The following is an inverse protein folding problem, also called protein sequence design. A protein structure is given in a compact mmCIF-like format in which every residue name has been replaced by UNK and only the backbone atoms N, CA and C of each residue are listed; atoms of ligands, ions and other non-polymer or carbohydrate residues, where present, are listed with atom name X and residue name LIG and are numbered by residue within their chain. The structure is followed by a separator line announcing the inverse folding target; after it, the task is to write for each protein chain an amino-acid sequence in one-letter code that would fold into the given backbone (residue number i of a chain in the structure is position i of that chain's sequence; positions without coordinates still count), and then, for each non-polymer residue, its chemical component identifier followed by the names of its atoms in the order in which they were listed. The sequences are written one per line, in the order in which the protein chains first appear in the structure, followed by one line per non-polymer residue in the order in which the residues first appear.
data_IF_685952698443
#
_entry.id   IF_685952698443
#
_cell.length_a   1.000
_cell.length_b   1.000
_cell.length_c   1.000
_cell.angle_alpha   90.00
_cell.angle_beta   90.00
_cell.angle_gamma   90.00
#
_symmetry.space_group_name_H-M   'P 1'
#
loop_
_entity.id
_entity.type
_entity.pdbx_description
1 polymer ?
#
# COMPACT_ATOMS: atom_id res chain seq x y z
N UNK A 1 16.18 -38.56 -3.81
CA UNK A 1 17.16 -37.37 -4.64
C UNK A 1 16.26 -36.30 -3.84
N UNK A 2 16.67 -35.68 -3.63
CA UNK A 2 16.31 -34.28 -2.79
C UNK A 2 16.87 -33.22 -4.13
N UNK A 3 15.70 -32.47 -4.56
CA UNK A 3 15.98 -31.78 -5.64
C UNK A 3 16.12 -30.33 -5.05
N UNK A 4 17.58 -29.82 -4.70
CA UNK A 4 17.72 -28.55 -4.15
C UNK A 4 16.58 -27.36 -5.28
N UNK A 5 15.93 -27.29 -3.82
CA UNK A 5 15.32 -25.95 -3.87
C UNK A 5 16.24 -24.65 -4.28
N UNK A 6 16.76 -24.04 -5.75
CA UNK A 6 17.66 -23.11 -5.99
C UNK A 6 17.07 -21.86 -5.09
N UNK A 7 18.31 -21.62 -4.40
CA UNK A 7 18.15 -20.51 -3.06
C UNK A 7 18.19 -18.97 -4.44
N UNK A 8 18.31 -19.24 -5.30
CA UNK A 8 17.71 -17.68 -6.13
C UNK A 8 16.66 -17.12 -5.46
N UNK A 9 16.83 -15.30 -5.16
CA UNK A 9 16.07 -14.98 -4.56
C UNK A 9 14.79 -14.92 -5.28
N UNK A 10 13.59 -15.09 -5.03
CA UNK A 10 12.57 -15.10 -6.50
C UNK A 10 12.21 -13.72 -6.64
N UNK A 11 12.84 -13.73 -7.89
CA UNK A 11 12.17 -12.33 -8.74
C UNK A 11 11.00 -11.53 -8.25
N UNK A 12 11.46 -10.01 -8.12
CA UNK A 12 10.68 -9.05 -7.37
C UNK A 12 9.34 -8.82 -7.90
N UNK A 13 8.00 -9.05 -7.73
CA UNK A 13 7.39 -8.41 -8.31
C UNK A 13 6.99 -6.85 -8.36
N UNK A 14 6.19 -6.29 -9.31
CA UNK A 14 6.00 -4.68 -9.53
C UNK A 14 4.94 -4.13 -8.19
N UNK A 15 5.26 -3.75 -7.68
CA UNK A 15 4.53 -2.94 -6.09
C UNK A 15 4.21 -1.31 -6.54
N UNK A 16 2.61 -1.50 -6.70
CA UNK A 16 1.87 0.18 -6.66
C UNK A 16 2.07 0.20 -5.20
N UNK A 17 2.47 1.45 -4.59
CA UNK A 17 2.46 2.39 -3.73
C UNK A 17 1.64 2.99 -3.93
N UNK A 18 -0.10 3.14 -3.16
CA UNK A 18 -0.88 3.92 -3.48
C UNK A 18 -0.76 4.90 -2.20
N UNK A 19 -0.76 5.71 -2.20
CA UNK A 19 -0.53 6.57 -1.11
C UNK A 19 -1.76 7.65 -1.41
N UNK A 20 -2.91 7.75 -0.77
CA UNK A 20 -3.72 8.69 -0.61
C UNK A 20 -3.67 10.10 0.50
N UNK A 21 -4.21 11.00 -0.11
CA UNK A 21 -3.62 12.57 0.28
C UNK A 21 -4.95 13.40 0.41
N UNK A 22 -5.02 14.36 1.75
CA UNK A 22 -6.09 15.11 1.23
C UNK A 22 -6.05 16.30 2.73
N UNK A 23 -5.47 17.46 2.23
CA UNK A 23 -4.77 19.00 3.29
C UNK A 23 -3.70 18.34 4.15
N UNK A 24 -2.78 17.71 3.60
CA UNK A 24 -1.52 17.18 4.65
C UNK A 24 -0.38 16.86 3.44
N UNK A 25 0.18 18.29 3.34
CA UNK A 25 1.09 18.60 2.23
C UNK A 25 2.51 18.10 3.11
N UNK A 26 2.63 18.50 4.51
CA UNK A 26 4.11 18.42 4.83
C UNK A 26 4.22 16.82 5.14
N UNK A 27 3.43 16.16 6.02
CA UNK A 27 3.31 14.99 6.10
C UNK A 27 3.53 13.87 4.39
N UNK A 28 2.69 14.70 3.64
CA UNK A 28 2.72 13.57 2.51
C UNK A 28 4.09 13.52 1.26
N UNK A 29 4.86 14.82 1.98
CA UNK A 29 6.62 15.58 1.26
C UNK A 29 7.16 14.28 2.13
N UNK A 30 7.05 14.13 3.61
CA UNK A 30 8.06 13.59 4.20
C UNK A 30 8.25 11.85 3.84
N UNK A 31 6.66 10.89 3.99
CA UNK A 31 6.17 9.62 3.14
C UNK A 31 6.41 9.53 1.95
N UNK A 32 7.02 10.69 0.79
CA UNK A 32 7.01 10.55 -0.33
C UNK A 32 8.60 9.86 -0.19
N UNK A 33 9.11 11.36 0.80
CA UNK A 33 10.61 11.47 0.36
C UNK A 33 11.57 9.74 1.68
N UNK A 34 10.67 9.71 2.45
CA UNK A 34 10.97 8.42 3.07
C UNK A 34 10.65 6.94 2.01
N UNK A 35 9.99 6.89 0.91
CA UNK A 35 9.52 6.19 0.63
C UNK A 35 10.65 5.99 -0.99
N UNK A 36 10.81 7.24 -1.48
CA UNK A 36 12.42 7.20 -2.18
C UNK A 36 13.74 7.14 -1.59
N UNK A 37 13.94 7.61 -0.50
CA UNK A 37 15.40 7.53 -0.31
C UNK A 37 15.30 6.25 0.81
N UNK A 38 14.32 5.64 1.51
CA UNK A 38 15.01 4.82 2.17
C UNK A 38 14.57 2.99 2.10
N UNK A 39 13.73 3.50 1.31
CA UNK A 39 12.68 1.89 0.84
C UNK A 39 14.32 1.25 0.01
N UNK A 40 14.03 -0.16 0.48
CA UNK A 40 14.75 -1.48 0.05
C UNK A 40 14.65 -1.86 -1.04
N UNK A 41 13.49 -0.91 -1.71
CA UNK A 41 12.63 -1.88 -3.09
C UNK A 41 13.53 -1.40 -4.01
N UNK A 42 13.84 -2.22 -5.17
CA UNK A 42 14.53 -1.56 -6.96
C UNK A 42 12.92 -0.88 -7.43
N UNK A 43 13.84 0.43 -7.62
CA UNK A 43 12.95 1.75 -8.41
C UNK A 43 12.73 1.29 -9.32
N UNK A 44 13.00 0.03 -10.25
CA UNK A 44 12.06 -0.45 -11.40
C UNK A 44 11.21 -1.08 -10.76
N UNK A 45 10.81 -1.60 -10.12
CA UNK A 45 10.12 -2.46 -9.15
C UNK A 45 8.85 -1.75 -8.75
N UNK A 46 9.30 -0.58 -8.17
CA UNK A 46 7.77 0.62 -7.68
C UNK A 46 7.08 1.04 -8.38
N UNK A 47 5.87 1.54 -8.61
CA UNK A 47 5.56 2.44 -8.98
C UNK A 47 4.83 3.36 -7.94
N UNK A 48 4.71 4.87 -7.92
CA UNK A 48 4.34 5.42 -6.53
C UNK A 48 3.15 6.06 -7.37
N UNK A 49 2.00 6.33 -6.83
CA UNK A 49 0.50 6.77 -6.92
C UNK A 49 0.14 7.56 -6.30
N UNK A 50 -0.08 8.89 -6.30
CA UNK A 50 -0.44 9.65 -5.21
C UNK A 50 -1.95 9.97 -5.85
N UNK A 51 -2.98 9.62 -4.60
CA UNK A 51 -4.44 10.25 -4.73
C UNK A 51 -4.17 11.10 -4.50
N UNK A 52 -4.59 12.56 -4.34
CA UNK A 52 -4.78 13.91 -4.10
C UNK A 52 -6.57 14.16 -3.98
N UNK A 53 -7.08 13.98 -2.33
CA UNK A 53 -8.46 13.51 -2.79
C UNK A 53 -9.24 15.40 -2.81
N UNK A 54 -8.78 15.85 -3.46
CA UNK A 54 -9.09 17.09 -3.40
C UNK A 54 -8.60 18.38 -2.48
N UNK A 55 -7.86 18.15 -2.49
CA UNK A 55 -6.75 19.10 -1.37
C UNK A 55 -6.55 20.29 -2.04
N UNK A 56 -7.07 21.77 -0.91
CA UNK A 56 -6.44 22.73 -1.25
C UNK A 56 -5.50 23.80 -0.81
N UNK A 57 -4.56 23.16 -0.23
CA UNK A 57 -3.70 23.47 0.69
C UNK A 57 -2.04 23.13 -0.12
N UNK A 58 -2.15 23.21 -1.44
CA UNK A 58 -0.86 23.08 -2.16
C UNK A 58 -0.39 21.68 -2.39
N UNK A 59 -1.08 20.60 -1.86
CA UNK A 59 -0.52 18.87 -1.82
C UNK A 59 -0.17 18.81 -3.12
N UNK A 60 -1.56 19.13 -3.93
CA UNK A 60 -1.33 18.54 -5.54
C UNK A 60 0.09 19.23 -6.63
N UNK A 61 0.49 20.57 -5.51
CA UNK A 61 1.13 21.81 -6.66
C UNK A 61 2.69 20.49 -6.17
N UNK A 62 2.65 20.23 -4.35
CA UNK A 62 4.18 19.65 -4.13
C UNK A 62 4.56 18.89 -4.96
N UNK A 63 3.58 17.97 -4.96
CA UNK A 63 3.98 16.56 -5.50
C UNK A 63 4.09 16.65 -6.87
N UNK A 64 3.54 17.63 -7.91
CA UNK A 64 4.44 17.83 -9.23
C UNK A 64 5.40 18.60 -8.90
N UNK A 65 6.19 19.17 -8.59
CA UNK A 65 7.35 20.00 -8.52
C UNK A 65 8.36 19.27 -7.98
N UNK A 66 8.15 18.69 -6.91
CA UNK A 66 9.46 17.95 -6.15
C UNK A 66 9.49 16.23 -6.61
N UNK A 67 8.20 15.33 -6.45
CA UNK A 67 7.84 14.19 -6.95
C UNK A 67 7.08 13.75 -8.15
N UNK A 68 8.22 14.19 -9.06
CA UNK A 68 7.77 14.23 -11.20
C UNK A 68 7.89 12.77 -11.24
N UNK A 69 8.36 11.94 -10.92
CA UNK A 69 8.68 10.43 -10.92
C UNK A 69 7.29 9.63 -10.45
N UNK A 70 5.96 10.47 -9.33
CA UNK A 70 4.82 9.64 -8.91
C UNK A 70 4.31 10.28 -9.53
N UNK A 71 3.31 9.25 -10.15
CA UNK A 71 2.06 9.62 -11.02
C UNK A 71 1.10 10.31 -10.02
N UNK A 72 0.71 11.67 -10.12
CA UNK A 72 -0.59 12.25 -9.32
C UNK A 72 -1.65 11.88 -10.21
N UNK A 73 -2.58 11.47 -8.91
CA UNK A 73 -4.08 11.67 -9.70
C UNK A 73 -5.29 12.95 -8.81
N UNK A 74 -5.86 13.87 -9.35
CA UNK A 74 -6.22 14.19 -8.31
C UNK A 74 -8.09 14.54 -8.85
N UNK A 75 -8.61 14.40 -7.73
CA UNK A 75 -9.85 13.90 -7.50
C UNK A 75 -10.83 15.70 -6.94
N UNK A 76 -11.80 15.60 -8.10
CA UNK A 76 -12.44 17.12 -8.01
C UNK A 76 -13.02 17.24 -6.70
N UNK A 77 -13.57 16.11 -5.94
CA UNK A 77 -14.17 15.92 -4.46
C UNK A 77 -13.71 15.00 -3.56
N UNK A 78 -13.77 15.03 -2.01
CA UNK A 78 -13.17 14.12 -1.63
C UNK A 78 -13.90 13.01 -1.46
N UNK A 79 -13.96 11.46 -1.51
CA UNK A 79 -14.21 10.55 -1.45
C UNK A 79 -14.02 9.62 0.17
N UNK A 80 -13.13 9.98 0.44
CA UNK A 80 -12.71 9.13 1.72
C UNK A 80 -11.51 8.27 1.33
N UNK A 81 -11.73 7.04 2.21
CA UNK A 81 -10.77 6.00 2.00
C UNK A 81 -10.96 5.03 0.42
N UNK A 82 -11.88 5.50 -0.09
CA UNK A 82 -12.91 4.86 -1.15
C UNK A 82 -11.55 5.88 -2.46
N UNK A 83 -10.65 6.50 -1.97
CA UNK A 83 -9.58 7.21 -2.90
C UNK A 83 -8.74 6.63 -3.88
N UNK A 84 -8.54 5.64 -3.15
CA UNK A 84 -7.50 4.64 -2.82
C UNK A 84 -7.95 3.58 -3.99
N UNK A 85 -9.33 2.88 -4.43
CA UNK A 85 -9.68 3.05 -5.65
C UNK A 85 -8.92 3.03 -7.06
N UNK A 86 -8.84 4.63 -7.01
CA UNK A 86 -7.95 5.36 -8.02
C UNK A 86 -7.19 4.90 -8.40
N UNK A 87 -5.97 4.39 -7.81
CA UNK A 87 -4.43 4.24 -7.81
C UNK A 87 -4.59 2.83 -7.98
N UNK A 88 -5.79 2.10 -7.61
CA UNK A 88 -5.90 0.03 -7.95
C UNK A 88 -6.32 0.15 -9.00
N UNK A 89 -7.42 0.94 -10.07
CA UNK A 89 -7.27 1.17 -11.05
C UNK A 89 -6.89 1.31 -12.50
N UNK A 90 -5.65 2.42 -11.90
CA UNK A 90 -4.64 2.80 -12.63
C UNK A 90 -3.27 2.37 -12.55
N UNK A 91 -3.13 1.70 -11.18
CA UNK A 91 -1.88 1.21 -11.24
C UNK A 91 -1.61 0.01 -12.25
N UNK A 92 -0.01 -0.45 -12.25
CA UNK A 92 0.67 -1.81 -12.79
C UNK A 92 1.10 -2.80 -12.12
N UNK A 93 1.04 -2.77 -10.84
CA UNK A 93 1.82 -3.60 -9.87
C UNK A 93 1.20 -4.55 -9.60
N UNK A 94 1.42 -5.89 -9.43
CA UNK A 94 1.17 -7.00 -9.17
C UNK A 94 0.75 -7.27 -7.27
N UNK A 95 1.23 -6.08 -6.73
CA UNK A 95 0.60 -5.91 -5.73
C UNK A 95 0.28 -4.37 -5.30
N UNK A 96 -0.35 -4.01 -4.79
CA UNK A 96 -0.74 -2.40 -4.14
C UNK A 96 -0.38 -2.36 -2.78
N UNK A 97 0.61 -1.80 -2.61
CA UNK A 97 0.97 -0.92 -1.21
C UNK A 97 0.30 0.14 -0.60
N UNK A 98 -0.80 -0.18 0.02
CA UNK A 98 -1.55 1.27 0.61
C UNK A 98 -1.20 2.19 1.57
N UNK A 99 -1.01 3.64 1.97
CA UNK A 99 -0.67 4.71 2.54
C UNK A 99 -0.87 5.56 2.39
N UNK A 100 -1.41 6.08 3.99
CA UNK A 100 -1.59 7.07 4.18
C UNK A 100 -1.21 8.32 3.81
N UNK A 101 -1.31 9.96 3.89
CA UNK A 101 -0.11 10.37 3.14
C UNK A 101 1.02 10.72 4.54
N UNK A 102 1.09 10.14 5.67
CA UNK A 102 1.88 10.07 7.00
C UNK A 102 2.19 9.05 6.98
N UNK A 103 2.07 7.98 6.47
CA UNK A 103 2.67 6.68 6.77
C UNK A 103 3.51 6.21 5.70
N UNK A 104 5.25 5.05 5.70
CA UNK A 104 5.63 4.91 5.11
C UNK A 104 6.59 3.71 5.36
N UNK A 105 7.46 2.72 4.53
CA UNK A 105 7.63 1.94 4.64
C UNK A 105 9.54 2.27 4.53
N UNK A 106 10.29 1.27 4.97
CA UNK A 106 11.95 1.83 4.77
C UNK A 106 12.44 0.17 4.97
N UNK A 107 13.52 0.10 4.64
CA UNK A 107 14.71 -0.94 4.56
C UNK A 107 13.99 -1.83 3.96
N UNK A 108 14.12 -3.34 4.23
CA UNK A 108 13.84 -4.56 3.65
C UNK A 108 12.09 -4.70 4.09
N UNK A 109 11.69 -4.08 4.29
CA UNK A 109 9.94 -4.07 4.77
C UNK A 109 9.12 -4.80 3.92
N UNK A 110 9.28 -4.25 2.51
CA UNK A 110 8.13 -4.68 1.52
C UNK A 110 9.00 -5.75 0.78
N UNK A 111 9.95 -6.35 1.24
CA UNK A 111 10.44 -7.89 0.69
C UNK A 111 9.97 -8.57 1.51
N UNK A 112 10.04 -8.70 2.85
CA UNK A 112 9.30 -9.57 4.00
C UNK A 112 7.93 -9.66 4.61
N UNK A 113 7.23 -8.97 3.77
CA UNK A 113 5.71 -8.81 3.28
C UNK A 113 5.92 -9.69 1.90
N UNK A 114 6.13 -9.16 0.95
CA UNK A 114 5.70 -10.34 -0.20
C UNK A 114 6.28 -11.46 -0.10
N UNK A 115 7.48 -11.73 1.20
CA UNK A 115 8.06 -13.25 1.01
C UNK A 115 6.99 -13.87 2.23
N UNK A 116 6.72 -12.95 2.97
CA UNK A 116 5.22 -13.99 4.14
C UNK A 116 4.33 -14.04 2.82
N UNK A 117 4.04 -13.12 2.01
CA UNK A 117 3.15 -13.32 1.40
C UNK A 117 3.11 -14.74 0.71
N UNK A 118 4.03 -14.86 -0.32
CA UNK A 118 4.26 -15.85 -0.76
C UNK A 118 4.14 -17.39 -0.26
N UNK A 119 5.26 -17.11 1.33
CA UNK A 119 5.30 -18.24 2.18
C UNK A 119 3.65 -18.95 2.75
N UNK A 120 2.93 -17.87 2.81
CA UNK A 120 1.55 -18.48 3.31
C UNK A 120 0.40 -18.15 2.43
N UNK A 121 1.01 -17.84 0.65
CA UNK A 121 0.03 -17.99 0.17
C UNK A 121 -1.33 -16.85 -0.01
N UNK A 122 -0.79 -15.79 0.78
CA UNK A 122 -1.83 -14.37 1.17
C UNK A 122 -1.88 -13.59 -0.36
N UNK A 123 -3.36 -12.94 0.07
CA UNK A 123 -3.28 -11.87 -0.89
C UNK A 123 -3.48 -10.85 -0.06
N UNK A 124 -3.54 -10.88 1.49
CA UNK A 124 -3.67 -9.49 2.26
C UNK A 124 -2.35 -9.81 3.16
N UNK A 125 -1.59 -8.83 2.92
CA UNK A 125 -0.58 -8.71 3.94
C UNK A 125 -0.31 -7.44 4.81
N UNK A 126 -0.67 -7.31 6.51
CA UNK A 126 -0.67 -6.24 6.97
C UNK A 126 0.59 -6.37 8.09
N UNK A 127 0.83 -5.24 8.47
CA UNK A 127 2.47 -5.00 8.94
C UNK A 127 2.60 -3.47 9.22
N UNK A 128 3.12 -3.39 10.75
CA UNK A 128 3.01 -1.96 11.37
C UNK A 128 4.07 -1.07 10.56
N UNK A 129 3.71 0.25 10.21
CA UNK A 129 4.37 1.37 9.37
C UNK A 129 4.38 2.31 9.78
N UNK A 130 5.87 3.32 9.83
CA UNK A 130 6.11 4.39 10.22
C UNK A 130 5.01 5.56 10.35
N UNK A 131 4.70 6.28 11.39
CA UNK A 131 3.98 7.82 10.97
C UNK A 131 5.08 8.37 11.01
N UNK A 132 4.40 9.86 10.12
CA UNK A 132 5.65 11.11 10.18
C UNK A 132 5.95 11.42 12.20
N UNK A 133 4.59 11.11 12.84
CA UNK A 133 5.05 11.22 14.37
C UNK A 133 5.31 10.51 15.07
N UNK A 134 5.55 9.19 14.45
CA UNK A 134 6.20 7.99 15.79
C UNK A 134 7.36 7.00 14.40
N UNK A 135 8.55 6.90 14.78
CA UNK A 135 8.91 5.93 14.39
C UNK A 135 9.16 4.45 15.12
N UNK A 136 8.33 3.27 14.27
CA UNK A 136 8.55 2.56 14.71
C UNK A 136 7.78 1.26 13.56
N UNK A 137 8.57 0.17 12.94
CA UNK A 137 7.83 -0.50 12.20
C UNK A 137 8.83 -1.98 12.82
N UNK A 138 7.47 -2.72 12.99
CA UNK A 138 7.41 -3.91 13.79
C UNK A 138 7.06 -5.28 12.59
N UNK A 139 7.73 -5.82 12.40
CA UNK A 139 7.97 -7.29 11.18
C UNK A 139 7.98 -8.40 12.39
N UNK A 140 6.75 -9.28 12.65
CA UNK A 140 7.18 -10.36 13.40
C UNK A 140 8.00 -11.24 12.72
N UNK A 141 8.75 -12.07 13.31
CA UNK A 141 8.97 -13.17 12.85
C UNK A 141 7.92 -14.49 12.47
N UNK A 142 6.81 -14.18 13.43
CA UNK A 142 5.73 -15.04 12.98
C UNK A 142 4.78 -14.30 12.57
N UNK A 143 4.01 -14.69 11.61
CA UNK A 143 3.06 -14.25 10.89
C UNK A 143 1.67 -15.03 11.34
N UNK A 144 0.76 -14.25 11.59
CA UNK A 144 -0.72 -14.83 12.37
C UNK A 144 -1.40 -15.19 10.94
N UNK A 145 -1.89 -16.02 10.52
CA UNK A 145 -3.06 -16.54 9.41
C UNK A 145 -4.12 -16.13 9.36
N UNK A 146 -5.68 -15.58 9.07
CA UNK A 146 -6.55 -15.56 9.52
C UNK A 146 -7.31 -14.32 10.23
N UNK A 147 -6.75 -13.01 9.76
CA UNK A 147 -6.89 -11.51 9.87
C UNK A 147 -8.25 -11.57 9.74
N UNK A 148 -9.23 -10.86 11.24
CA UNK A 148 -10.63 -10.39 11.12
C UNK A 148 -10.46 -9.31 10.81
N UNK A 149 -9.38 -8.18 10.28
CA UNK A 149 -9.24 -6.71 10.05
C UNK A 149 -7.73 -6.37 9.99
N UNK A 150 -7.53 -5.69 9.00
CA UNK A 150 -5.90 -5.16 9.17
C UNK A 150 -5.89 -3.45 9.86
N UNK A 151 -4.90 -3.13 10.14
CA UNK A 151 -4.71 -2.00 10.60
C UNK A 151 -4.64 -0.60 9.79
N UNK A 152 -5.49 -0.16 9.54
CA UNK A 152 -5.22 1.43 8.62
C UNK A 152 -4.83 1.49 7.31
N UNK A 153 -3.40 2.71 7.09
CA UNK A 153 -2.74 2.06 6.30
C UNK A 153 -1.25 1.31 6.15
N UNK A 154 -1.48 0.22 6.32
CA UNK A 154 -0.10 -0.40 6.47
C UNK A 154 -0.95 -2.12 5.74
N UNK A 155 -1.98 -2.39 4.74
CA UNK A 155 -1.73 -3.53 3.69
C UNK A 155 -1.15 -3.52 2.51
N UNK A 156 -0.30 -4.63 2.37
CA UNK A 156 -0.14 -4.79 1.02
C UNK A 156 -1.23 -6.12 0.42
N UNK A 157 -2.30 -5.78 -0.70
CA UNK A 157 -3.01 -6.33 -1.26
C UNK A 157 -2.43 -6.67 -2.71
N UNK A 158 -2.89 -8.39 -3.22
CA UNK A 158 -2.61 -8.87 -4.76
C UNK A 158 -3.47 -8.11 -5.25
N UNK A 159 -2.95 -7.59 -6.65
CA UNK A 159 -3.82 -7.14 -7.63
C UNK A 159 -5.15 -8.09 -7.67
N UNK A 160 -4.68 -9.39 -8.09
CA UNK A 160 -6.09 -10.57 -7.76
C UNK A 160 -7.22 -9.81 -7.09
N UNK A 161 -7.07 -9.76 -5.79
CA UNK A 161 -8.23 -9.57 -4.57
C UNK A 161 -8.60 -8.13 -5.03
N UNK A 162 -7.76 -6.71 -5.16
CA UNK A 162 -8.09 -5.90 -5.41
C UNK A 162 -9.25 -5.81 -6.57
N UNK A 163 -8.78 -6.29 -7.97
CA UNK A 163 -9.57 -6.25 -8.78
C UNK A 163 -10.91 -6.98 -8.78
N UNK A 164 -11.00 -8.54 -7.79
CA UNK A 164 -12.21 -8.94 -7.93
C UNK A 164 -12.99 -8.26 -6.37
N UNK A 165 -12.53 -7.90 -5.98
CA UNK A 165 -13.14 -7.14 -4.84
C UNK A 165 -14.33 -5.94 -5.36
N UNK A 166 -12.99 -5.21 -6.54
CA UNK A 166 -13.42 -3.71 -6.89
C UNK A 166 -12.92 -2.74 -5.67
N UNK A 167 -12.01 -3.21 -5.15
CA UNK A 167 -11.50 -2.09 -3.81
C UNK A 167 -11.71 -1.84 -3.18
N UNK A 168 -11.96 -0.97 -2.08
CA UNK A 168 -13.09 -0.80 -1.26
C UNK A 168 -14.41 -0.05 -1.19
N UNK A 169 -15.11 -0.42 -0.74
CA UNK A 169 -16.78 0.17 -0.63
C UNK A 169 -16.91 1.54 -0.71
N UNK A 170 -17.40 2.36 -2.13
CA UNK A 170 -17.21 3.92 -1.74
C UNK A 170 -18.69 4.43 -0.84
N UNK A 171 -19.11 3.21 -0.43
CA UNK A 171 -20.42 4.01 0.73
C UNK A 171 -19.40 4.26 2.06
N UNK A 172 -18.33 3.45 2.38
CA UNK A 172 -17.58 4.09 3.64
C UNK A 172 -16.54 5.07 3.23
N UNK A 173 -16.98 6.04 4.23
CA UNK A 173 -16.26 7.40 4.01
C UNK A 173 -14.83 7.13 4.67
N UNK A 174 -14.78 6.79 5.83
CA UNK A 174 -13.97 6.50 6.91
C UNK A 174 -14.15 5.61 8.19
N UNK A 175 -13.15 4.90 8.59
CA UNK A 175 -13.43 3.42 9.37
C UNK A 175 -14.49 2.23 8.93
N UNK A 176 -13.83 1.40 9.05
CA UNK A 176 -14.05 0.47 9.22
C UNK A 176 -14.43 -0.52 7.59
N UNK A 177 -13.52 0.39 6.84
CA UNK A 177 -12.89 -0.47 5.50
C UNK A 177 -11.98 -1.48 5.11
N UNK A 178 -11.05 -1.37 6.80
CA UNK A 178 -10.51 -2.87 7.09
C UNK A 178 -11.22 -4.17 7.25
N UNK A 179 -12.21 -3.98 7.90
CA UNK A 179 -12.91 -4.90 8.04
C UNK A 179 -14.19 -5.63 7.50
N UNK A 180 -13.92 -4.48 6.35
CA UNK A 180 -15.36 -4.74 5.49
C UNK A 180 -14.59 -5.29 4.31
N UNK A 181 -13.68 -5.10 4.15
CA UNK A 181 -12.57 -5.42 2.86
C UNK A 181 -12.29 -6.65 3.19
N UNK A 182 -11.93 -7.28 4.57
CA UNK A 182 -11.43 -8.68 4.78
C UNK A 182 -12.44 -9.48 4.69
N UNK A 183 -13.76 -9.08 5.38
CA UNK A 183 -15.44 -10.35 5.25
C UNK A 183 -15.12 -10.13 4.36
N UNK A 184 -14.81 -9.26 2.63
CA UNK A 184 -15.68 -9.78 1.52
C UNK A 184 -14.51 -10.77 0.93
N UNK A 185 -13.17 -10.21 1.53
CA UNK A 185 -11.70 -10.89 0.91
C UNK A 185 -11.67 -12.33 1.35
N UNK A 186 -12.67 -12.62 2.68
CA UNK A 186 -12.49 -13.97 3.30
C UNK A 186 -13.81 -15.09 2.82
N UNK A 187 -14.57 -14.46 2.69
CA UNK A 187 -15.51 -14.57 1.54
C UNK A 187 -15.53 -15.35 0.01
N UNK A 188 -14.42 -15.26 -0.62
CA UNK A 188 -14.25 -15.30 -1.59
C UNK A 188 -12.99 -16.44 -1.27
N UNK A 189 -12.74 -16.93 -0.76
CA UNK A 189 -11.00 -18.10 0.05
C UNK A 189 -10.12 -17.37 -0.54
N UNK A 190 -10.13 -16.02 -0.26
CA UNK A 190 -8.52 -15.10 -0.26
C UNK A 190 -8.36 -15.39 1.08
N UNK A 191 -6.55 -14.98 1.29
CA UNK A 191 -5.93 -15.44 2.20
C UNK A 191 -5.24 -13.93 3.01
#
# INVERSE_FOLDING_TARGET
MNETVDGSPAEQPLVTAAVLAYNRREPLRITLTKLRDELGWPAEKLEVIVVDNASTDGTSDMVRTEFPDARLIVSDVNTGISGWNRAFEAGAGDWFLVLDDDCYVTGDALTRAIDGAREHGADLVSFKVKSSDEEVHIFNEFYDTGLLAFWGCSALISRRAARELGGFDPGIFIWGHEAEFVARLLDRGWR
#
